data_IF_018198132137
#
_entry.id   IF_018198132137
#
_cell.length_a   1.000
_cell.length_b   1.000
_cell.length_c   1.000
_cell.angle_alpha   90.00
_cell.angle_beta   90.00
_cell.angle_gamma   90.00
#
_symmetry.space_group_name_H-M   'P 1'
#
loop_
_entity.id
_entity.type
_entity.pdbx_description
1 polymer ?
#
# COMPACT_ATOMS: atom_id res chain seq x y z
N UNK A 1 -21.65 -33.24 1.58
CA UNK A 1 -20.22 -33.59 2.54
C UNK A 1 -19.11 -33.40 1.19
N UNK A 2 -18.28 -32.56 1.76
CA UNK A 2 -17.38 -32.00 0.85
C UNK A 2 -16.39 -32.76 0.41
N UNK A 3 -16.14 -33.40 -0.79
CA UNK A 3 -15.21 -34.12 -1.14
C UNK A 3 -13.95 -33.73 -1.01
N UNK A 4 -12.88 -34.25 -0.40
CA UNK A 4 -11.25 -34.08 0.04
C UNK A 4 -10.54 -34.54 -0.15
N UNK A 5 -9.87 -34.29 -0.95
CA UNK A 5 -8.55 -35.21 -1.04
C UNK A 5 -7.19 -34.50 -0.58
N UNK A 6 -5.47 -35.39 -0.45
CA UNK A 6 -4.94 -34.75 -0.44
C UNK A 6 -3.63 -35.22 -1.32
N UNK A 7 -2.50 -34.49 -1.91
CA UNK A 7 -1.56 -34.72 -2.88
C UNK A 7 -0.41 -34.47 -2.15
N UNK A 8 0.99 -34.50 -2.86
CA UNK A 8 2.26 -34.02 -2.25
C UNK A 8 2.44 -34.60 -1.07
N UNK A 9 2.29 -35.41 -0.36
CA UNK A 9 2.55 -36.05 0.79
C UNK A 9 1.95 -35.19 1.82
N UNK A 10 0.92 -35.15 1.50
CA UNK A 10 0.35 -33.66 2.35
C UNK A 10 0.40 -32.46 2.33
N UNK A 11 0.93 -32.28 1.44
CA UNK A 11 1.21 -30.82 1.05
C UNK A 11 0.33 -29.85 0.34
N UNK A 12 -0.81 -30.40 -0.23
CA UNK A 12 -1.21 -30.01 -1.15
C UNK A 12 -3.27 -30.39 -0.99
N UNK A 13 -3.70 -29.92 -0.54
CA UNK A 13 -5.58 -30.10 -0.35
C UNK A 13 -6.27 -29.94 -1.78
N UNK A 14 -6.94 -30.68 -2.39
CA UNK A 14 -7.95 -30.55 -3.47
C UNK A 14 -9.52 -31.27 -2.82
N UNK A 15 -9.76 -30.07 -3.14
CA UNK A 15 -11.35 -30.53 -2.46
C UNK A 15 -12.60 -29.68 -3.27
N UNK A 16 -13.67 -30.20 -3.06
CA UNK A 16 -15.40 -29.65 -3.84
C UNK A 16 -16.34 -29.26 -2.84
N UNK A 17 -16.25 -27.64 -3.08
CA UNK A 17 -17.10 -27.29 -2.38
C UNK A 17 -19.12 -27.45 -2.75
N UNK A 18 -19.81 -27.40 -1.72
CA UNK A 18 -21.42 -28.36 -2.21
C UNK A 18 -21.97 -27.33 -3.74
N UNK A 19 -21.40 -25.98 -3.70
CA UNK A 19 -22.12 -25.32 -4.53
C UNK A 19 -21.18 -24.68 -5.67
N UNK A 20 -20.47 -25.93 -6.07
CA UNK A 20 -19.70 -25.54 -6.97
C UNK A 20 -19.46 -26.44 -7.69
N UNK A 21 -19.32 -26.66 -9.43
CA UNK A 21 -18.50 -27.96 -9.95
C UNK A 21 -17.36 -27.77 -9.93
N UNK A 22 -16.81 -26.66 -9.75
CA UNK A 22 -14.79 -26.90 -9.61
C UNK A 22 -14.26 -27.28 -9.30
N UNK A 23 -13.53 -28.01 -8.57
CA UNK A 23 -12.47 -28.62 -7.87
C UNK A 23 -11.54 -27.23 -7.58
N UNK A 24 -11.58 -27.05 -6.22
CA UNK A 24 -10.40 -26.00 -5.54
C UNK A 24 -8.97 -26.99 -4.92
N UNK A 25 -7.89 -26.06 -5.12
CA UNK A 25 -6.73 -26.31 -4.55
C UNK A 25 -6.28 -25.52 -3.28
N UNK A 26 -5.93 -26.09 -2.34
CA UNK A 26 -4.90 -25.14 -1.46
C UNK A 26 -3.38 -25.64 -0.74
N UNK A 27 -2.88 -24.70 -0.27
CA UNK A 27 -1.28 -25.38 -0.07
C UNK A 27 -1.07 -24.13 1.17
N UNK A 28 -0.17 -24.87 2.23
CA UNK A 28 0.38 -24.06 3.47
C UNK A 28 1.80 -23.81 2.85
N UNK A 29 1.79 -22.40 2.72
CA UNK A 29 3.48 -22.48 1.92
C UNK A 29 3.71 -20.75 2.34
N UNK A 30 5.21 -20.83 3.03
CA UNK A 30 5.58 -19.16 3.80
C UNK A 30 5.42 -18.54 4.92
N UNK A 31 4.08 -19.88 5.59
CA UNK A 31 3.58 -19.17 6.73
C UNK A 31 1.76 -18.53 6.50
N UNK A 32 1.54 -19.05 5.05
CA UNK A 32 -0.02 -18.73 4.55
C UNK A 32 -0.63 -19.18 4.26
N UNK A 33 -1.70 -19.62 4.03
CA UNK A 33 -2.85 -20.69 3.21
C UNK A 33 -3.07 -19.80 1.51
N UNK A 34 -2.57 -20.71 0.34
CA UNK A 34 -2.78 -20.28 -0.65
C UNK A 34 -3.76 -21.30 -1.03
N UNK A 35 -4.60 -20.20 -1.83
CA UNK A 35 -5.71 -21.33 -2.49
C UNK A 35 -6.19 -20.61 -3.79
N UNK A 36 -6.83 -21.61 -4.11
CA UNK A 36 -7.30 -21.26 -6.29
C UNK A 36 -8.01 -22.29 -6.36
N UNK A 37 -9.47 -21.91 -7.24
CA UNK A 37 -9.62 -23.14 -8.29
C UNK A 37 -9.21 -23.77 -9.07
N UNK A 38 -9.42 -24.74 -9.31
CA UNK A 38 -8.82 -25.53 -10.64
C UNK A 38 -9.37 -25.63 -11.69
N UNK A 39 -10.36 -25.09 -11.55
CA UNK A 39 -11.63 -24.75 -13.10
C UNK A 39 -11.39 -26.16 -13.35
N UNK A 40 -11.59 -27.31 -12.96
CA UNK A 40 -11.52 -28.42 -13.85
C UNK A 40 -12.88 -29.29 -12.58
N UNK A 41 -13.74 -29.87 -13.72
CA UNK A 41 -14.88 -30.61 -12.86
C UNK A 41 -14.19 -32.05 -12.77
N UNK A 42 -13.33 -32.34 -13.33
CA UNK A 42 -12.58 -34.19 -13.09
C UNK A 42 -11.46 -33.77 -11.76
N UNK A 43 -11.65 -34.81 -11.14
CA UNK A 43 -10.51 -35.20 -10.12
C UNK A 43 -8.92 -35.32 -10.76
N UNK A 44 -9.11 -35.97 -11.49
CA UNK A 44 -7.81 -36.01 -12.16
C UNK A 44 -7.00 -34.98 -12.64
N UNK A 45 -7.57 -34.70 -13.51
CA UNK A 45 -7.53 -33.22 -14.18
C UNK A 45 -6.76 -31.78 -13.20
N UNK A 46 -8.39 -31.97 -11.89
CA UNK A 46 -7.69 -31.11 -10.61
C UNK A 46 -6.49 -31.59 -9.93
N UNK A 47 -6.17 -32.57 -10.02
CA UNK A 47 -5.01 -32.92 -9.32
C UNK A 47 -3.62 -32.51 -9.99
N UNK A 48 -3.84 -32.90 -11.22
CA UNK A 48 -2.59 -32.23 -12.36
C UNK A 48 -2.26 -30.77 -12.24
N UNK A 49 -3.32 -29.81 -12.11
CA UNK A 49 -3.38 -28.57 -12.18
C UNK A 49 -3.04 -28.48 -10.37
N UNK A 50 -3.21 -28.68 -9.63
CA UNK A 50 -3.21 -28.71 -8.29
C UNK A 50 -1.64 -28.83 -7.92
N UNK A 51 -0.72 -30.00 -8.43
CA UNK A 51 0.25 -29.98 -8.75
C UNK A 51 1.10 -28.71 -9.13
N UNK A 52 1.14 -28.41 -10.81
CA UNK A 52 1.70 -27.40 -11.32
C UNK A 52 1.75 -26.49 -10.72
N UNK A 53 0.34 -25.95 -10.35
CA UNK A 53 0.12 -24.65 -9.54
C UNK A 53 1.22 -24.65 -7.84
N UNK A 54 1.33 -25.97 -7.46
CA UNK A 54 2.04 -26.04 -6.01
C UNK A 54 3.70 -26.01 -6.70
N UNK A 55 4.00 -26.52 -7.60
CA UNK A 55 5.35 -26.14 -7.92
C UNK A 55 5.29 -24.60 -8.18
N UNK A 56 4.44 -24.18 -9.12
CA UNK A 56 4.98 -22.79 -9.10
C UNK A 56 5.22 -21.75 -8.63
N UNK A 57 4.33 -22.53 -7.26
CA UNK A 57 4.18 -21.61 -6.01
C UNK A 57 5.63 -21.41 -5.39
N UNK A 58 5.76 -23.00 -5.37
CA UNK A 58 7.17 -23.15 -4.40
C UNK A 58 8.16 -22.93 -4.92
N UNK A 59 8.53 -22.46 -6.47
CA UNK A 59 9.60 -21.80 -7.59
C UNK A 59 9.54 -20.09 -7.05
N UNK A 60 8.34 -19.44 -7.09
CA UNK A 60 8.21 -18.09 -6.54
C UNK A 60 8.67 -18.19 -4.99
N UNK A 61 8.49 -18.75 -4.01
CA UNK A 61 8.78 -18.86 -2.83
C UNK A 61 10.40 -19.17 -2.74
N UNK A 62 10.86 -20.20 -2.99
CA UNK A 62 12.66 -20.30 -3.69
C UNK A 62 12.99 -19.33 -3.95
N UNK A 63 12.74 -18.00 -4.63
CA UNK A 63 13.14 -17.27 -5.50
C UNK A 63 12.74 -15.80 -4.65
N UNK A 64 12.40 -15.86 -3.38
CA UNK A 64 11.81 -14.89 -2.09
C UNK A 64 10.78 -13.99 -2.67
N UNK A 65 9.93 -14.66 -4.04
CA UNK A 65 8.87 -13.37 -4.41
C UNK A 65 7.75 -14.07 -3.67
N UNK A 66 6.97 -14.77 -2.83
CA UNK A 66 6.48 -15.04 -2.11
C UNK A 66 6.22 -14.10 -1.01
N UNK A 67 6.04 -12.88 -0.88
CA UNK A 67 6.18 -11.77 0.52
C UNK A 67 5.12 -12.20 1.32
N UNK A 68 5.05 -12.24 2.54
CA UNK A 68 4.54 -12.38 3.63
C UNK A 68 4.61 -11.18 4.50
N UNK A 69 4.81 -9.96 3.82
CA UNK A 69 5.02 -8.59 4.79
C UNK A 69 3.80 -8.03 4.47
N UNK A 70 3.63 -7.16 5.47
CA UNK A 70 2.51 -6.27 5.32
C UNK A 70 2.52 -5.08 4.09
N UNK A 71 1.10 -4.84 3.17
CA UNK A 71 1.23 -4.13 2.40
C UNK A 71 1.27 -2.44 2.86
N UNK A 72 1.50 -1.06 2.32
CA UNK A 72 1.39 -0.38 2.69
C UNK A 72 0.09 -0.14 3.06
N UNK A 73 -1.11 0.08 1.91
CA UNK A 73 -2.43 -0.14 2.67
C UNK A 73 -2.80 -0.83 3.85
N UNK A 74 -2.31 -1.75 4.27
CA UNK A 74 -2.71 -2.55 5.30
C UNK A 74 -2.29 -1.39 7.49
N UNK A 75 -0.83 -0.99 6.57
CA UNK A 75 -0.43 0.04 7.57
C UNK A 75 -1.27 1.15 7.35
N UNK A 76 -1.55 1.71 6.29
CA UNK A 76 -1.95 2.83 5.97
C UNK A 76 -3.73 3.08 6.69
N UNK A 77 -4.12 1.88 6.46
CA UNK A 77 -5.64 1.69 7.19
C UNK A 77 -5.52 1.65 8.74
N UNK A 78 -4.44 1.39 9.15
CA UNK A 78 -3.74 0.81 10.78
C UNK A 78 -3.08 2.28 11.11
N UNK A 79 -3.04 3.40 10.61
CA UNK A 79 -2.36 4.74 11.05
C UNK A 79 -3.40 5.48 10.78
N UNK A 80 -4.44 5.70 10.20
CA UNK A 80 -6.21 6.13 9.92
C UNK A 80 -6.34 6.11 11.26
N UNK A 81 -6.54 4.85 11.62
CA UNK A 81 -7.51 4.10 12.86
C UNK A 81 -6.69 4.68 14.32
N UNK A 82 -5.57 4.31 14.45
CA UNK A 82 -4.40 4.77 15.55
C UNK A 82 -4.64 6.40 15.82
N UNK A 83 -4.37 7.32 14.29
CA UNK A 83 -4.22 8.50 14.43
C UNK A 83 -5.19 9.59 15.05
N UNK A 84 -6.54 9.13 14.35
CA UNK A 84 -7.76 9.45 14.88
C UNK A 84 -8.26 9.09 15.75
N UNK A 85 -7.79 7.86 17.15
CA UNK A 85 -7.84 7.75 18.28
C UNK A 85 -6.90 8.46 19.25
N UNK A 86 -5.70 8.68 18.95
CA UNK A 86 -4.43 9.03 19.38
C UNK A 86 -4.49 10.76 19.51
N UNK A 87 -5.05 11.48 18.47
CA UNK A 87 -5.40 12.55 18.22
C UNK A 87 -6.41 13.50 18.16
N UNK A 88 -7.31 12.30 19.11
CA UNK A 88 -9.09 13.47 19.51
C UNK A 88 -8.73 14.21 20.69
N UNK A 89 -9.63 15.25 20.27
CA UNK A 89 -8.90 16.77 21.16
C UNK A 89 -7.73 16.88 21.13
N UNK A 90 -6.63 16.86 20.69
CA UNK A 90 -5.35 17.42 20.47
C UNK A 90 -4.36 18.04 19.26
N UNK A 91 -5.92 18.01 18.14
CA UNK A 91 -5.50 18.16 16.76
C UNK A 91 -6.19 19.24 16.52
N UNK A 92 -6.13 19.20 15.39
CA UNK A 92 -7.47 20.10 14.56
C UNK A 92 -8.25 19.10 13.66
N UNK A 93 -9.30 18.69 13.56
CA UNK A 93 -10.17 17.69 13.06
C UNK A 93 -9.28 18.02 11.56
N UNK A 94 -9.39 18.95 10.65
CA UNK A 94 -9.18 19.31 9.55
C UNK A 94 -7.60 18.10 9.06
N UNK A 95 -6.84 18.55 9.97
CA UNK A 95 -5.49 18.11 10.04
C UNK A 95 -5.45 16.44 9.83
N UNK A 96 -6.32 15.99 10.82
CA UNK A 96 -6.72 14.57 10.49
C UNK A 96 -7.20 14.10 9.16
N UNK A 97 -8.33 15.04 8.50
CA UNK A 97 -8.47 14.71 7.18
C UNK A 97 -7.55 14.93 6.12
N UNK A 98 -6.75 15.94 6.37
CA UNK A 98 -5.61 16.07 5.23
C UNK A 98 -4.98 15.32 5.05
N UNK A 99 -4.78 14.19 6.04
CA UNK A 99 -3.73 12.96 5.89
C UNK A 99 -4.86 11.59 5.03
N UNK A 100 -5.90 11.46 6.22
CA UNK A 100 -6.73 10.39 5.08
C UNK A 100 -6.91 10.80 3.73
N UNK A 101 -7.54 12.01 3.40
CA UNK A 101 -7.56 12.50 2.06
C UNK A 101 -6.43 12.23 1.24
N UNK A 102 -4.81 12.44 1.63
CA UNK A 102 -3.82 11.98 0.76
C UNK A 102 -3.71 10.66 0.60
N UNK A 103 -3.79 10.32 2.03
CA UNK A 103 -3.83 8.76 1.88
C UNK A 103 -4.46 8.32 0.67
N UNK A 104 -6.17 8.60 0.84
CA UNK A 104 -7.51 8.02 -0.26
C UNK A 104 -6.59 8.17 -1.22
N UNK A 105 -6.76 9.71 -2.17
CA UNK A 105 -6.75 10.15 -2.84
C UNK A 105 -5.25 9.56 -3.84
N UNK A 106 -3.94 9.69 -3.08
CA UNK A 106 -2.50 9.50 -4.03
C UNK A 106 -2.03 8.41 -3.43
N UNK A 107 -2.28 8.01 -2.14
CA UNK A 107 -0.51 7.31 -1.56
C UNK A 107 -1.21 5.86 -1.72
N UNK A 108 -2.37 5.52 -1.10
CA UNK A 108 -2.89 4.20 -1.57
C UNK A 108 -3.13 3.73 -3.03
N UNK A 109 -3.47 4.54 -3.63
CA UNK A 109 -3.63 4.32 -5.37
C UNK A 109 -2.17 3.63 -5.90
N UNK A 110 -1.13 4.22 -5.33
CA UNK A 110 0.24 4.08 -5.88
C UNK A 110 1.25 3.06 -5.05
N UNK A 111 0.99 2.96 -3.46
CA UNK A 111 1.79 2.24 -3.11
C UNK A 111 1.00 0.92 -2.32
N UNK A 112 -0.63 1.34 -2.37
CA UNK A 112 -1.54 -0.12 -1.55
C UNK A 112 -1.17 -1.62 -1.30
N UNK A 113 -1.10 -2.06 -2.65
CA UNK A 113 -0.33 -3.46 -2.95
C UNK A 113 0.94 -3.86 -2.85
N UNK A 114 1.73 -2.77 -2.70
CA UNK A 114 3.05 -2.90 -2.49
C UNK A 114 3.43 -3.32 -1.14
N UNK A 115 4.28 -4.06 -1.07
CA UNK A 115 4.94 -4.77 0.63
C UNK A 115 5.77 -3.86 0.98
N UNK A 116 6.27 -3.86 2.22
CA UNK A 116 6.19 -2.62 3.00
C UNK A 116 8.38 -2.70 2.65
N UNK A 117 8.62 -3.56 2.66
CA UNK A 117 10.07 -3.75 2.00
C UNK A 117 10.13 -2.81 0.49
N UNK A 118 9.30 -2.89 -0.55
CA UNK A 118 9.26 -2.22 -2.07
C UNK A 118 9.33 -0.70 -1.67
N UNK A 119 8.95 -0.17 -0.88
CA UNK A 119 8.76 1.07 -0.49
C UNK A 119 9.94 1.93 -0.48
N UNK A 120 11.15 1.71 -1.39
CA UNK A 120 12.39 1.91 -1.49
C UNK A 120 12.35 3.56 -1.57
N UNK A 121 13.92 4.34 -1.67
CA UNK A 121 13.85 5.89 -2.39
C UNK A 121 13.35 6.14 -3.58
N UNK A 122 14.01 4.96 -4.36
CA UNK A 122 13.77 4.84 -5.85
C UNK A 122 12.01 5.06 -6.04
N UNK A 123 11.13 3.93 -5.67
CA UNK A 123 9.82 3.75 -6.11
C UNK A 123 9.51 5.82 -5.08
N UNK A 124 9.83 6.11 -4.19
CA UNK A 124 9.21 7.34 -3.50
C UNK A 124 9.76 8.41 -4.54
N UNK A 125 11.10 8.07 -5.15
CA UNK A 125 10.77 8.87 -6.88
C UNK A 125 10.23 8.80 -8.02
N UNK A 126 9.82 7.80 -7.97
CA UNK A 126 8.70 7.49 -9.12
C UNK A 126 7.45 7.82 -8.95
N UNK A 127 6.71 7.91 -7.65
CA UNK A 127 6.02 8.34 -7.08
C UNK A 127 6.07 10.05 -6.94
N UNK A 128 6.94 10.47 -6.92
CA UNK A 128 6.94 11.87 -7.39
C UNK A 128 6.84 12.05 -8.76
N UNK A 129 7.63 11.98 -9.61
CA UNK A 129 7.39 11.33 -10.91
C UNK A 129 5.72 11.34 -11.43
N UNK A 130 5.39 10.34 -10.85
CA UNK A 130 3.69 10.25 -11.45
C UNK A 130 3.23 11.03 -11.32
N UNK A 131 3.31 11.80 -10.01
CA UNK A 131 2.26 12.67 -9.76
C UNK A 131 2.88 14.10 -10.36
N UNK A 132 3.79 14.38 -10.61
CA UNK A 132 4.37 15.71 -11.63
C UNK A 132 3.12 15.41 -12.99
N UNK A 133 3.64 14.22 -13.66
CA UNK A 133 3.07 13.75 -15.19
C UNK A 133 1.80 13.77 -15.37
N UNK A 134 0.55 12.54 -13.98
CA UNK A 134 -0.47 12.38 -14.33
C UNK A 134 -1.64 13.55 -14.05
N UNK A 135 -1.13 14.88 -13.30
CA UNK A 135 -1.77 15.64 -12.59
C UNK A 135 -2.27 16.70 -13.71
N UNK A 136 -3.46 17.03 -14.31
CA UNK A 136 -3.92 18.00 -14.82
C UNK A 136 -3.00 19.69 -14.58
N UNK A 137 -3.04 19.84 -13.62
CA UNK A 137 -1.99 20.89 -12.82
C UNK A 137 -0.74 19.80 -12.20
N UNK A 138 0.19 20.39 -12.30
CA UNK A 138 1.33 19.59 -11.19
C UNK A 138 1.31 19.99 -10.12
N UNK A 139 1.52 19.23 -8.72
CA UNK A 139 1.00 19.52 -7.58
C UNK A 139 2.20 20.72 -7.03
N UNK A 140 2.09 21.32 -6.13
CA UNK A 140 3.20 22.66 -5.81
C UNK A 140 3.66 21.54 -4.84
N UNK A 141 5.46 21.97 -4.89
CA UNK A 141 6.45 21.72 -4.32
C UNK A 141 5.77 21.17 -2.58
N UNK A 142 5.23 22.15 -1.81
CA UNK A 142 4.57 21.69 -0.54
C UNK A 142 3.48 20.38 -0.76
N UNK A 143 2.41 20.88 -1.19
CA UNK A 143 1.49 19.40 -1.79
C UNK A 143 2.50 18.38 -1.84
N UNK A 144 3.45 17.98 -2.25
CA UNK A 144 3.98 16.58 -2.40
C UNK A 144 4.98 16.76 -1.41
N UNK A 145 5.30 17.58 -0.90
CA UNK A 145 6.23 17.60 0.50
C UNK A 145 5.10 16.64 1.62
N UNK A 146 3.84 17.29 1.45
CA UNK A 146 2.75 16.93 2.57
C UNK A 146 2.50 15.32 2.67
N UNK A 147 2.70 15.21 1.43
CA UNK A 147 2.07 13.69 0.74
C UNK A 147 3.41 12.71 1.18
N UNK A 148 4.50 13.24 0.88
CA UNK A 148 5.63 12.31 1.57
C UNK A 148 5.99 12.40 3.25
N UNK A 149 5.45 13.78 3.88
CA UNK A 149 5.36 13.53 5.38
C UNK A 149 4.27 12.54 5.84
N UNK A 150 3.19 12.51 4.83
CA UNK A 150 2.26 11.23 5.41
C UNK A 150 2.34 9.77 4.87
N UNK A 151 3.06 9.92 4.27
CA UNK A 151 3.90 8.44 3.71
C UNK A 151 5.22 8.05 4.76
N UNK A 152 6.02 8.96 5.57
CA UNK A 152 6.96 8.96 6.30
C UNK A 152 5.53 8.36 7.45
N UNK A 153 4.94 9.17 7.97
CA UNK A 153 4.07 8.89 9.17
C UNK A 153 3.54 7.45 9.15
N UNK A 154 3.24 6.60 8.06
CA UNK A 154 2.60 5.47 7.68
C UNK A 154 3.67 4.41 8.02
N UNK A 155 5.10 5.01 7.29
CA UNK A 155 6.22 3.99 7.26
C UNK A 155 6.65 3.60 8.69
N UNK A 156 6.51 5.27 9.79
CA UNK A 156 6.69 5.14 11.54
C UNK A 156 5.83 4.12 12.12
N UNK A 157 4.51 3.82 11.76
CA UNK A 157 3.75 2.66 12.01
C UNK A 157 4.91 1.52 12.00
N UNK A 158 5.01 1.05 10.88
CA UNK A 158 5.59 -0.17 10.54
C UNK A 158 6.97 -0.43 11.11
N UNK A 159 7.07 0.76 11.37
CA UNK A 159 8.55 0.68 12.60
C UNK A 159 8.18 0.19 13.69
N UNK A 160 6.76 0.67 14.27
CA UNK A 160 6.85 0.91 15.74
C UNK A 160 6.08 -0.50 16.04
N UNK A 161 5.70 -1.34 14.94
CA UNK A 161 5.10 -2.59 14.72
C UNK A 161 6.18 -3.72 14.44
N UNK A 162 7.54 -3.36 14.33
CA UNK A 162 8.62 -4.16 13.87
C UNK A 162 8.22 -4.75 12.11
N UNK A 163 7.16 -4.22 11.32
CA UNK A 163 7.47 -4.68 10.18
C UNK A 163 7.92 -4.19 9.26
N UNK A 164 8.57 -2.89 9.39
CA UNK A 164 9.80 -2.69 9.11
C UNK A 164 11.18 -1.96 9.76
N UNK A 165 12.12 -2.27 9.35
CA UNK A 165 13.52 -2.09 10.37
C UNK A 165 13.67 -0.45 10.14
N UNK A 166 13.87 0.06 8.80
CA UNK A 166 14.32 1.33 8.88
C UNK A 166 13.18 2.00 7.69
N UNK A 167 13.83 3.13 8.28
CA UNK A 167 12.49 4.33 6.81
C UNK A 167 13.87 4.62 5.87
N UNK A 168 12.91 4.41 4.11
CA UNK A 168 13.91 4.63 3.21
C UNK A 168 14.30 6.18 3.09
N UNK A 169 15.21 6.64 2.37
CA UNK A 169 15.60 7.89 2.12
C UNK A 169 14.46 8.47 1.18
N UNK A 170 13.66 9.70 2.03
CA UNK A 170 12.46 10.48 1.18
C UNK A 170 12.87 12.17 0.80
N UNK A 171 14.52 11.93 1.41
CA UNK A 171 14.79 13.38 0.57
C UNK A 171 14.90 13.80 -0.89
N UNK A 172 14.86 14.91 -1.42
CA UNK A 172 14.39 15.24 -2.66
C UNK A 172 16.15 14.93 -3.51
N UNK A 173 16.18 14.55 -4.34
CA UNK A 173 17.53 14.34 -4.70
C UNK A 173 17.75 15.47 -5.32
N UNK A 174 16.99 15.98 -6.35
CA UNK A 174 16.95 17.22 -7.16
C UNK A 174 16.30 18.60 -6.93
N UNK A 175 17.14 19.41 -6.97
CA UNK A 175 16.06 20.61 -7.30
C UNK A 175 15.83 21.45 -5.67
N UNK A 176 16.60 20.96 -4.80
CA UNK A 176 16.32 21.28 -3.51
C UNK A 176 16.72 23.20 -2.94
N UNK A 177 17.34 23.95 -3.97
CA UNK A 177 17.86 25.13 -4.02
C UNK A 177 16.02 25.48 -4.94
N UNK A 178 15.06 26.14 -4.51
CA UNK A 178 14.04 26.99 -4.94
C UNK A 178 14.32 28.25 -4.07
N UNK A 179 14.23 29.54 -5.25
CA UNK A 179 13.90 31.17 -4.73
C UNK A 179 12.71 30.43 -3.81
N UNK A 180 13.21 31.01 -2.49
CA UNK A 180 12.03 31.10 -1.48
C UNK A 180 11.18 32.61 -1.98
N UNK A 181 9.55 32.42 -2.05
CA UNK A 181 8.79 33.41 -2.49
C UNK A 181 7.98 33.44 -1.27
N UNK A 182 8.55 34.65 -0.75
CA UNK A 182 7.16 34.85 0.54
C UNK A 182 6.03 35.63 0.12
N UNK A 183 5.09 34.84 0.82
CA UNK A 183 3.57 36.12 0.21
C UNK A 183 3.60 37.88 0.45
N UNK A 184 3.89 38.69 -0.09
CA UNK A 184 4.11 39.83 -0.29
C UNK A 184 2.59 40.27 0.61
N UNK A 185 3.61 41.56 1.34
CA UNK A 185 2.79 42.16 2.40
C UNK A 185 1.30 42.95 1.66
N UNK A 186 0.39 43.53 2.02
CA UNK A 186 -0.74 44.21 1.60
C UNK A 186 0.03 45.84 1.47
N UNK A 187 0.13 46.58 0.14
CA UNK A 187 0.17 47.78 0.13
C UNK A 187 -0.89 48.53 1.15
N UNK A 188 -0.28 49.67 1.08
CA UNK A 188 -0.85 50.78 1.74
C UNK A 188 -2.38 51.00 1.31
N UNK A 189 -2.55 51.07 -0.09
CA UNK A 189 -3.69 51.18 -1.34
C UNK A 189 -4.55 49.92 -0.80
N UNK A 190 -4.14 48.78 -1.09
CA UNK A 190 -5.05 47.30 -0.86
C UNK A 190 -5.19 47.16 0.54
N UNK A 191 -4.68 47.62 1.31
CA UNK A 191 -5.38 47.98 2.99
C UNK A 191 -6.63 48.48 2.85
N UNK A 192 -6.71 50.12 2.49
CA UNK A 192 -7.47 51.34 2.38
C UNK A 192 -8.74 50.17 1.58
N UNK A 193 -8.65 49.38 0.80
CA UNK A 193 -9.70 48.53 -0.27
C UNK A 193 -10.67 47.34 0.67
N UNK A 194 -9.75 47.06 1.74
CA UNK A 194 -9.91 45.68 2.42
C UNK A 194 -10.50 46.63 3.92
N UNK A 195 -10.85 47.53 4.16
CA UNK A 195 -11.51 48.61 5.12
C UNK A 195 -12.19 49.45 4.40
N UNK A 196 -12.75 49.78 3.40
CA UNK A 196 -13.89 51.50 3.10
C UNK A 196 -14.08 51.75 4.92
N UNK A 197 -14.16 52.62 4.78
CA UNK A 197 -14.22 53.46 6.35
C UNK A 197 -16.28 54.15 6.06
#
# INVERSE_FOLDING_TARGET
MTEKHTIMGGKVYVYRRENSKYWQCSTFLAGKNHRTSTKEESLSLAKQFAEDWFFSLRDKDRQGLIKNEKTFKQVADLFAHEYEAMTKGQRSPKWVEGHKARLRLHLVPFFGDKGLSEITAGLIQEYRIHRMETAERPPARSTLHDEVVTLSQVLKVAIRYNWLQHLPDMSQPYGAESKVVHRPWFSPKQYEQLYPG
#
